data_IF_426403052352
#
_entry.id   IF_426403052352
#
_cell.length_a   1.000
_cell.length_b   1.000
_cell.length_c   1.000
_cell.angle_alpha   90.00
_cell.angle_beta   90.00
_cell.angle_gamma   90.00
#
_symmetry.space_group_name_H-M   'P 1'
#
loop_
_entity.id
_entity.type
_entity.pdbx_description
1 polymer ?
#
# COMPACT_ATOMS: atom_id res chain seq x y z
N UNK A 1 -1.73 -0.61 21.96
CA UNK A 1 -0.84 -1.17 21.41
C UNK A 1 -1.34 -1.60 19.81
N UNK A 2 -0.47 -0.54 18.80
CA UNK A 2 -0.23 -0.84 17.52
C UNK A 2 -0.33 -1.77 17.16
N UNK A 3 -0.50 -2.31 16.09
CA UNK A 3 -0.32 -3.75 15.56
C UNK A 3 1.02 -3.42 14.47
N UNK A 4 2.55 -4.48 14.77
CA UNK A 4 3.37 -4.36 14.50
C UNK A 4 3.73 -5.10 13.22
N UNK A 5 3.81 -5.20 11.81
CA UNK A 5 4.39 -5.83 11.07
C UNK A 5 5.12 -7.03 11.31
N UNK A 6 4.59 -7.85 10.70
CA UNK A 6 5.65 -9.28 10.73
C UNK A 6 6.86 -9.59 10.51
N UNK A 7 7.73 -10.30 10.62
CA UNK A 7 8.99 -10.55 10.34
C UNK A 7 9.10 -10.86 8.32
N UNK A 8 7.93 -11.87 8.37
CA UNK A 8 7.86 -11.66 7.01
C UNK A 8 7.64 -10.67 5.86
N UNK A 9 6.43 -9.51 6.34
CA UNK A 9 6.39 -8.61 5.60
C UNK A 9 7.92 -7.63 6.01
N UNK A 10 8.80 -7.50 7.08
CA UNK A 10 9.53 -6.51 7.09
C UNK A 10 10.50 -7.30 5.82
N UNK A 11 10.94 -8.37 5.52
CA UNK A 11 11.55 -9.13 4.83
C UNK A 11 11.58 -9.70 3.29
N UNK A 12 10.29 -9.54 3.26
CA UNK A 12 9.27 -9.91 1.52
C UNK A 12 8.53 -9.28 0.77
N UNK A 13 8.18 -8.36 1.93
CA UNK A 13 7.22 -7.54 1.27
C UNK A 13 7.80 -6.45 0.57
N UNK A 14 6.43 -6.71 -0.74
CA UNK A 14 7.06 -5.51 -1.83
C UNK A 14 5.43 -4.99 -1.91
N UNK A 15 5.73 -3.64 -2.47
CA UNK A 15 4.31 -2.83 -2.85
C UNK A 15 4.46 -2.81 -4.26
N UNK A 16 3.64 -1.87 -5.31
CA UNK A 16 3.40 -1.88 -6.66
C UNK A 16 2.22 -1.00 -6.81
N UNK A 17 2.62 -0.21 -8.09
CA UNK A 17 1.13 -0.07 -8.62
C UNK A 17 0.33 -0.75 -9.75
N UNK A 18 -0.58 -0.80 -9.82
CA UNK A 18 -1.26 -1.65 -11.14
C UNK A 18 -1.85 -0.59 -11.85
N UNK A 19 -2.64 -0.34 -13.34
CA UNK A 19 -3.52 0.71 -13.74
C UNK A 19 -2.76 1.56 -14.60
N UNK A 20 -3.75 2.38 -15.01
CA UNK A 20 -3.08 3.75 -15.83
C UNK A 20 -3.82 4.55 -14.81
N UNK A 21 -3.23 5.84 -14.28
CA UNK A 21 -3.37 7.08 -14.42
C UNK A 21 -4.26 7.46 -13.36
N UNK A 22 -6.25 7.28 -13.99
CA UNK A 22 -7.22 7.62 -13.01
C UNK A 22 -7.72 6.33 -12.38
N UNK A 23 -7.24 4.78 -12.97
CA UNK A 23 -7.38 3.45 -12.30
C UNK A 23 -6.45 2.81 -11.93
N UNK A 24 -5.57 3.53 -10.77
CA UNK A 24 -4.48 2.85 -10.35
C UNK A 24 -4.67 2.27 -9.03
N UNK A 25 -4.56 0.99 -8.57
CA UNK A 25 -4.70 -0.17 -7.54
C UNK A 25 -3.34 0.02 -7.01
N UNK A 26 -2.66 0.21 -5.29
CA UNK A 26 -1.89 -0.19 -4.91
C UNK A 26 -1.96 -1.69 -4.41
N UNK A 27 -1.05 -2.35 -4.81
CA UNK A 27 -1.00 -3.53 -4.66
C UNK A 27 0.20 -4.59 -3.40
N UNK A 28 -0.22 -5.14 -2.73
CA UNK A 28 0.75 -5.49 -1.64
C UNK A 28 1.33 -6.96 -1.66
N UNK A 29 2.25 -7.93 -2.13
CA UNK A 29 2.15 -9.06 -2.18
C UNK A 29 4.05 -9.20 -1.52
N UNK A 30 4.08 -10.88 -1.13
CA UNK A 30 5.21 -11.32 -0.54
C UNK A 30 5.70 -11.64 -1.79
N UNK A 31 7.07 -11.81 -1.92
CA UNK A 31 8.05 -12.18 -2.83
C UNK A 31 9.20 -12.37 -2.20
N UNK A 32 9.82 -13.48 -2.87
CA UNK A 32 11.61 -13.90 -2.74
C UNK A 32 12.56 -12.63 -3.61
N UNK A 33 11.88 -12.17 -4.72
CA UNK A 33 13.02 -10.90 -5.26
C UNK A 33 11.93 -10.22 -5.80
N UNK A 34 12.42 -9.26 -6.51
CA UNK A 34 11.73 -8.33 -7.17
C UNK A 34 11.33 -8.93 -8.30
N UNK A 35 12.03 -9.79 -9.26
CA UNK A 35 11.50 -10.73 -9.87
C UNK A 35 10.56 -11.32 -10.02
N UNK A 36 10.32 -12.09 -8.70
CA UNK A 36 9.29 -13.21 -8.10
C UNK A 36 8.25 -11.89 -8.21
N UNK A 37 8.27 -10.98 -7.30
CA UNK A 37 7.18 -9.63 -7.13
C UNK A 37 6.47 -9.40 -8.59
N UNK A 38 7.53 -8.95 -9.70
CA UNK A 38 6.72 -8.91 -10.97
C UNK A 38 6.36 -9.77 -11.29
N UNK A 39 6.83 -10.87 -11.42
CA UNK A 39 6.22 -12.20 -12.22
C UNK A 39 4.81 -12.46 -11.31
N UNK A 40 4.54 -12.72 -10.07
CA UNK A 40 4.08 -12.47 -9.56
C UNK A 40 2.60 -12.36 -9.34
N UNK A 41 2.92 -10.65 -9.42
CA UNK A 41 1.61 -9.53 -9.65
C UNK A 41 1.12 -9.43 -10.92
N UNK A 42 2.00 -9.89 -11.91
CA UNK A 42 1.38 -10.34 -13.23
C UNK A 42 0.92 -10.74 -13.46
N UNK A 43 0.95 -12.18 -13.26
CA UNK A 43 0.04 -13.34 -12.81
C UNK A 43 -1.12 -13.55 -12.77
N UNK A 44 -1.37 -13.20 -10.85
CA UNK A 44 -2.30 -12.48 -10.21
C UNK A 44 -3.21 -11.83 -10.90
N UNK A 45 -2.72 -10.66 -11.35
CA UNK A 45 -3.81 -8.88 -11.61
C UNK A 45 -4.02 -10.08 -13.06
N UNK A 46 -3.43 -10.71 -13.69
CA UNK A 46 -3.70 -10.76 -15.32
C UNK A 46 -4.99 -11.69 -15.17
N UNK A 47 -4.87 -12.71 -13.96
CA UNK A 47 -5.93 -13.69 -13.61
C UNK A 47 -7.34 -13.11 -13.06
N UNK A 48 -7.41 -11.91 -12.27
CA UNK A 48 -8.30 -11.17 -11.13
C UNK A 48 -9.02 -10.68 -12.55
N UNK A 49 -8.47 -9.74 -13.17
CA UNK A 49 -8.53 -8.95 -14.24
C UNK A 49 -9.27 -9.04 -15.26
N UNK A 50 -9.09 -11.07 -15.75
CA UNK A 50 -8.91 -11.66 -16.81
C UNK A 50 -8.86 -10.82 -18.08
N UNK A 51 -7.30 -10.25 -18.14
CA UNK A 51 -6.65 -10.26 -19.64
C UNK A 51 -5.23 -11.08 -19.48
N UNK A 52 -4.88 -10.75 -20.51
CA UNK A 52 -3.17 -11.30 -20.61
C UNK A 52 -2.26 -10.93 -19.99
N UNK A 53 -1.15 -11.30 -19.79
CA UNK A 53 -0.37 -11.05 -18.89
C UNK A 53 0.76 -9.81 -19.38
N UNK A 54 0.83 -9.87 -20.83
CA UNK A 54 1.43 -8.31 -21.38
C UNK A 54 0.90 -7.03 -21.13
N UNK A 55 -0.73 -7.72 -21.30
CA UNK A 55 -1.56 -6.02 -21.30
C UNK A 55 -1.43 -5.77 -19.48
N UNK A 56 -0.58 -6.30 -18.63
CA UNK A 56 -0.90 -6.07 -17.26
C UNK A 56 0.00 -4.87 -17.31
N UNK A 57 -0.12 -3.29 -16.73
CA UNK A 57 0.69 -2.48 -16.17
C UNK A 57 0.94 -2.50 -15.22
N UNK A 58 2.22 -2.50 -15.20
CA UNK A 58 3.08 -2.50 -13.23
C UNK A 58 3.87 -1.39 -13.27
N UNK A 59 4.50 -0.60 -12.04
CA UNK A 59 5.25 0.29 -12.40
C UNK A 59 5.44 0.56 -10.63
N UNK A 60 6.39 1.35 -10.07
CA UNK A 60 7.03 1.66 -8.88
C UNK A 60 6.70 0.29 -7.99
N UNK A 61 7.23 -0.51 -8.29
CA UNK A 61 8.10 -2.05 -7.75
C UNK A 61 8.73 -1.48 -7.00
N UNK A 62 8.88 -1.47 -5.12
CA UNK A 62 9.37 -1.39 -4.25
C UNK A 62 9.37 -2.43 -3.24
N UNK A 63 10.34 -2.85 -2.80
CA UNK A 63 10.70 -3.43 -1.73
C UNK A 63 10.31 -2.64 -0.63
N UNK A 64 10.36 -3.37 1.04
CA UNK A 64 9.71 -2.70 2.42
C UNK A 64 11.03 -2.37 2.77
N UNK A 65 12.00 -2.13 2.31
CA UNK A 65 13.30 -1.39 2.92
C UNK A 65 13.11 -0.18 1.97
N UNK A 66 13.12 -0.01 0.68
CA UNK A 66 13.10 1.14 -0.29
C UNK A 66 11.66 1.97 0.48
N UNK A 67 10.73 1.36 0.92
CA UNK A 67 9.32 2.18 0.88
C UNK A 67 9.40 2.77 2.53
N UNK A 68 10.63 2.33 3.19
CA UNK A 68 10.74 3.18 4.62
C UNK A 68 11.66 4.11 4.26
N UNK A 69 13.20 3.63 3.42
CA UNK A 69 14.00 4.32 3.25
C UNK A 69 13.31 5.75 2.46
N UNK A 70 12.26 5.87 1.78
CA UNK A 70 11.59 7.31 1.33
C UNK A 70 10.89 7.67 1.70
N UNK A 71 10.11 6.75 3.05
CA UNK A 71 9.31 7.21 3.69
C UNK A 71 9.05 8.53 4.73
N UNK A 72 8.18 9.05 5.11
CA UNK A 72 7.99 10.42 6.07
C UNK A 72 7.61 10.05 7.23
N UNK A 73 6.51 9.09 7.89
CA UNK A 73 5.90 8.85 9.02
C UNK A 73 6.74 8.54 10.09
N UNK A 74 6.34 9.30 11.03
CA UNK A 74 7.28 8.81 12.03
C UNK A 74 7.33 7.07 12.92
N UNK A 75 5.75 6.68 12.99
CA UNK A 75 5.52 5.03 12.62
C UNK A 75 5.82 5.04 11.19
N UNK A 76 7.35 4.07 11.41
CA UNK A 76 8.05 3.51 9.94
C UNK A 76 6.59 2.36 9.51
N UNK A 77 6.41 1.69 10.68
CA UNK A 77 5.53 0.44 9.92
C UNK A 77 4.02 1.09 9.25
N UNK A 78 3.68 2.39 9.05
CA UNK A 78 2.81 3.42 8.15
C UNK A 78 3.53 3.13 6.81
N UNK A 79 4.67 3.57 6.76
CA UNK A 79 5.63 4.56 5.14
C UNK A 79 5.25 3.27 4.50
N UNK A 80 5.06 2.32 4.86
CA UNK A 80 4.65 1.30 3.31
C UNK A 80 3.74 1.62 2.84
N UNK A 81 2.47 2.60 3.30
CA UNK A 81 1.06 2.62 2.82
C UNK A 81 1.14 3.89 2.06
N UNK A 82 2.21 4.72 2.43
CA UNK A 82 2.12 6.33 1.81
C UNK A 82 2.39 6.27 0.50
N UNK A 83 1.37 7.06 -0.68
CA UNK A 83 1.49 6.92 -1.98
C UNK A 83 2.46 8.10 -2.79
N UNK A 84 1.84 9.41 -1.74
CA UNK A 84 2.64 10.52 -2.18
C UNK A 84 2.62 11.74 -0.98
N UNK A 85 3.52 12.74 -0.91
CA UNK A 85 4.60 13.57 0.29
C UNK A 85 4.28 14.87 -0.57
N UNK A 86 3.82 15.61 -0.05
CA UNK A 86 4.01 17.03 -0.07
C UNK A 86 4.72 17.34 1.30
N UNK A 87 6.55 17.95 1.06
CA UNK A 87 7.23 17.87 2.12
C UNK A 87 7.60 16.93 3.16
N UNK A 88 7.41 17.75 4.40
CA UNK A 88 7.40 16.26 5.33
C UNK A 88 5.97 15.62 5.91
N UNK A 89 5.27 15.48 5.09
CA UNK A 89 3.66 15.16 5.05
C UNK A 89 3.16 14.15 3.75
N UNK A 90 2.37 13.49 4.09
CA UNK A 90 1.97 12.44 3.36
C UNK A 90 0.31 13.47 2.72
N UNK A 91 0.86 13.18 1.40
CA UNK A 91 -0.12 13.61 0.67
C UNK A 91 -1.23 12.54 0.13
N UNK A 92 -0.72 11.61 0.36
CA UNK A 92 -2.04 10.15 -0.57
C UNK A 92 -1.42 9.25 0.31
N UNK A 93 -2.66 8.31 0.93
CA UNK A 93 -2.39 6.90 1.22
C UNK A 93 -3.29 5.64 0.57
N UNK A 94 -2.49 4.50 0.43
CA UNK A 94 -3.42 3.86 -0.15
C UNK A 94 -4.53 3.08 0.26
N UNK A 95 -5.11 3.84 0.20
CA UNK A 95 -6.75 4.18 0.66
C UNK A 95 -7.71 2.82 0.49
N UNK A 96 -7.43 2.32 -1.05
CA UNK A 96 -8.10 0.45 -1.59
C UNK A 96 -7.16 0.06 -1.92
N UNK A 97 -6.21 -0.58 -1.33
CA UNK A 97 -4.88 -1.55 -1.58
C UNK A 97 -5.44 -3.07 -1.97
N UNK A 98 -5.25 -3.62 -3.19
CA UNK A 98 -4.94 -4.83 -3.03
C UNK A 98 -4.29 -6.01 -2.29
N UNK A 99 -4.65 -6.39 -1.62
CA UNK A 99 -3.33 -7.75 -0.69
C UNK A 99 -3.40 -8.67 -1.62
N UNK A 100 -2.35 -9.24 -2.06
CA UNK A 100 -1.89 -10.50 -2.37
C UNK A 100 -1.17 -11.49 -1.33
N UNK A 101 -1.60 -11.27 -0.52
CA UNK A 101 -0.77 -11.91 0.81
C UNK A 101 -2.18 -12.42 1.96
N UNK A 102 -1.42 -13.70 2.73
CA UNK A 102 -2.72 -14.05 3.77
C UNK A 102 -1.64 -13.28 5.04
N UNK A 103 -0.53 -12.15 4.75
CA UNK A 103 0.04 -11.91 6.13
C UNK A 103 -1.20 -10.73 7.09
N UNK A 104 -1.95 -11.63 8.25
CA UNK A 104 -2.77 -10.78 8.95
C UNK A 104 -2.33 -9.14 9.72
N UNK A 105 -1.13 -9.30 9.78
CA UNK A 105 -0.60 -7.83 10.56
C UNK A 105 -0.41 -7.26 9.42
N UNK A 106 0.01 -6.81 8.22
CA UNK A 106 -0.25 -5.93 7.20
C UNK A 106 -1.73 -5.43 7.08
N UNK A 107 -2.60 -6.63 7.20
CA UNK A 107 -4.47 -6.07 7.21
C UNK A 107 -4.37 -5.46 8.16
N UNK A 108 -4.30 -5.87 9.37
CA UNK A 108 -4.10 -5.50 10.62
C UNK A 108 -3.47 -3.77 10.29
N UNK A 109 -2.50 -3.48 10.26
CA UNK A 109 -1.94 -2.07 10.04
C UNK A 109 -2.81 -1.79 9.37
N UNK A 110 -3.23 -1.54 8.58
CA UNK A 110 -4.04 -0.74 7.35
C UNK A 110 -5.48 -0.91 7.93
N UNK A 111 -5.93 -1.31 8.58
CA UNK A 111 -6.72 -1.05 9.62
C UNK A 111 -6.91 0.13 10.10
N UNK A 112 -5.81 0.01 10.84
CA UNK A 112 -5.39 1.31 12.07
C UNK A 112 -5.29 2.43 11.45
N UNK A 113 -4.23 2.41 9.67
CA UNK A 113 -4.73 3.77 9.46
C UNK A 113 -5.87 4.36 8.84
N UNK A 114 -6.74 3.14 8.38
CA UNK A 114 -7.79 3.41 7.43
C UNK A 114 -8.34 3.70 8.84
N UNK A 115 -9.01 3.41 10.02
CA UNK A 115 -9.47 3.89 10.95
C UNK A 115 -8.96 5.56 11.52
N UNK A 116 -7.84 5.65 11.66
CA UNK A 116 -7.21 7.39 11.78
C UNK A 116 -7.22 8.53 10.70
N UNK A 117 -7.50 7.85 9.11
CA UNK A 117 -8.14 8.49 7.70
C UNK A 117 -9.79 8.86 8.37
N UNK A 118 -10.42 7.88 8.61
CA UNK A 118 -12.12 7.90 8.38
C UNK A 118 -12.28 9.23 9.80
N UNK A 119 -11.63 8.72 11.22
CA UNK A 119 -11.91 9.57 11.97
C UNK A 119 -11.25 10.67 11.76
N UNK A 120 -10.23 11.31 10.66
CA UNK A 120 -10.09 13.20 10.51
C UNK A 120 -10.63 13.27 9.97
N UNK A 121 -11.44 12.67 8.99
CA UNK A 121 -12.17 13.11 7.80
C UNK A 121 -13.83 13.70 8.56
N UNK A 122 -13.97 12.63 8.95
CA UNK A 122 -15.36 12.63 10.08
C UNK A 122 -15.07 14.53 10.83
N UNK A 123 -13.93 14.20 11.24
CA UNK A 123 -14.02 15.49 12.59
C UNK A 123 -13.67 16.48 11.65
N UNK A 124 -13.40 16.65 10.52
CA UNK A 124 -13.17 17.89 9.55
C UNK A 124 -14.74 17.93 9.04
N UNK A 125 -15.12 17.12 8.62
CA UNK A 125 -16.58 17.36 8.11
C UNK A 125 -17.58 17.81 9.10
N UNK A 126 -17.55 17.61 10.28
CA UNK A 126 -18.10 18.08 11.81
C UNK A 126 -17.92 19.81 11.82
N UNK A 127 -16.45 20.04 11.93
CA UNK A 127 -15.60 21.28 12.13
C UNK A 127 -16.61 22.48 11.16
N UNK A 128 -16.71 21.96 9.79
CA UNK A 128 -16.96 22.57 8.47
C UNK A 128 -18.56 23.04 8.24
N UNK A 129 -19.56 21.62 9.47
CA UNK A 129 -20.87 21.76 9.57
C UNK A 129 -20.99 22.91 10.15
N UNK A 130 -20.03 22.71 11.33
CA UNK A 130 -20.54 23.89 12.61
C UNK A 130 -20.01 25.46 12.32
N UNK A 131 -19.03 25.62 11.20
CA UNK A 131 -18.37 27.17 10.63
C UNK A 131 -19.59 27.98 9.73
#
# INVERSE_FOLDING_TARGET
MGTQLSHRCRTSLYRLMFGHAQDESIVFLMAASRDAARKEATDALAAIHGIAPDNVCLYNLSSFRELLDSGVSEDEDLRIFEVAWEGPNVSAWAEHPLFLTDDATLLGKWAELYAELAQNLATHAINRARS
#
